data_IF_869556079215
#
_entry.id   IF_869556079215
#
_cell.length_a   1.000
_cell.length_b   1.000
_cell.length_c   1.000
_cell.angle_alpha   90.00
_cell.angle_beta   90.00
_cell.angle_gamma   90.00
#
_symmetry.space_group_name_H-M   'P 1'
#
loop_
_entity.id
_entity.type
_entity.pdbx_description
1 polymer ?
#
# COMPACT_ATOMS: atom_id res chain seq x y z
N UNK A 1 -3.71 -1.88 -28.39
CA UNK A 1 -3.23 -2.89 -27.65
C UNK A 1 -1.88 -3.09 -27.30
N UNK A 2 -0.92 -2.68 -28.01
CA UNK A 2 0.68 -2.63 -28.12
C UNK A 2 0.61 -2.24 -26.93
N UNK A 3 0.43 -0.94 -26.26
CA UNK A 3 0.76 0.01 -25.00
C UNK A 3 0.53 -1.02 -23.63
N UNK A 4 -1.23 -1.47 -24.34
CA UNK A 4 -1.74 -2.28 -23.41
C UNK A 4 -0.85 -3.32 -22.84
N UNK A 5 -0.22 -4.11 -23.75
CA UNK A 5 0.63 -5.41 -23.37
C UNK A 5 2.09 -5.18 -23.12
N UNK A 6 2.30 -3.47 -23.84
CA UNK A 6 3.95 -3.26 -22.64
C UNK A 6 3.54 -3.17 -21.01
N UNK A 7 2.30 -2.31 -21.18
CA UNK A 7 2.14 -1.85 -19.22
C UNK A 7 1.89 -3.12 -18.85
N UNK A 8 1.01 -3.89 -19.52
CA UNK A 8 0.54 -5.65 -18.29
C UNK A 8 2.06 -6.18 -18.42
N UNK A 9 3.79 -6.25 -19.15
CA UNK A 9 4.65 -6.94 -19.00
C UNK A 9 5.19 -5.79 -17.63
N UNK A 10 5.02 -4.77 -17.70
CA UNK A 10 5.32 -4.36 -16.64
C UNK A 10 4.83 -4.48 -14.60
N UNK A 11 3.88 -5.54 -15.09
CA UNK A 11 2.96 -5.70 -13.52
C UNK A 11 3.62 -7.53 -13.04
N UNK A 12 3.68 -7.30 -11.75
CA UNK A 12 3.52 -8.38 -11.33
C UNK A 12 3.01 -8.66 -9.67
N UNK A 13 2.14 -9.33 -9.83
CA UNK A 13 1.13 -9.59 -8.87
C UNK A 13 1.70 -10.09 -7.75
N UNK A 14 1.60 -9.40 -6.44
CA UNK A 14 1.75 -9.96 -5.30
C UNK A 14 0.41 -10.90 -4.83
N UNK A 15 -0.69 -10.46 -4.87
CA UNK A 15 -2.14 -11.38 -4.94
C UNK A 15 -3.15 -10.35 -6.22
N UNK A 16 -3.97 -11.39 -6.39
CA UNK A 16 -3.88 -12.93 -6.37
C UNK A 16 -2.62 -13.51 -6.52
N UNK A 17 -1.79 -14.21 -5.87
CA UNK A 17 -0.82 -14.96 -6.81
C UNK A 17 -1.05 -16.26 -7.81
N UNK A 18 -1.86 -16.86 -7.45
CA UNK A 18 -2.93 -17.61 -8.45
C UNK A 18 -4.84 -16.80 -8.98
N UNK A 19 -5.08 -16.71 -10.09
CA UNK A 19 -6.09 -16.26 -10.32
C UNK A 19 -7.26 -17.19 -10.44
N UNK A 20 -6.53 -18.64 -10.35
CA UNK A 20 -7.44 -19.98 -10.88
C UNK A 20 -8.10 -20.57 -9.16
N UNK A 21 -7.18 -19.83 -8.52
CA UNK A 21 -7.55 -21.12 -7.23
C UNK A 21 -8.67 -20.12 -6.35
N UNK A 22 -9.85 -19.16 -6.48
CA UNK A 22 -10.09 -18.38 -5.20
C UNK A 22 -11.58 -18.66 -4.99
N UNK A 23 -11.73 -19.57 -4.01
CA UNK A 23 -12.92 -19.80 -3.48
C UNK A 23 -13.89 -18.49 -2.72
N UNK A 24 -14.56 -17.97 -2.90
CA UNK A 24 -15.45 -16.49 -2.09
C UNK A 24 -15.30 -16.98 -0.70
N UNK A 25 -15.32 -15.89 -0.08
CA UNK A 25 -15.32 -15.11 1.84
C UNK A 25 -14.43 -16.23 2.67
N UNK A 26 -14.07 -15.73 3.27
CA UNK A 26 -12.99 -15.68 3.97
C UNK A 26 -13.65 -15.34 5.77
N UNK A 27 -13.88 -15.41 6.64
CA UNK A 27 -14.14 -15.18 7.77
C UNK A 27 -13.25 -14.59 8.84
N UNK A 28 -13.21 -12.94 8.37
CA UNK A 28 -12.14 -12.21 9.16
C UNK A 28 -12.00 -12.00 10.32
N UNK A 29 -11.07 -13.06 11.09
CA UNK A 29 -11.45 -12.11 12.62
C UNK A 29 -9.59 -11.50 13.29
N UNK A 30 -10.65 -10.16 13.18
CA UNK A 30 -10.31 -8.47 14.12
C UNK A 30 -8.88 -9.61 14.63
N UNK A 31 -7.65 -8.71 14.99
CA UNK A 31 -6.65 -8.84 16.00
C UNK A 31 -6.07 -10.19 15.93
N UNK A 32 -5.33 -10.78 15.26
CA UNK A 32 -3.78 -11.22 15.25
C UNK A 32 -2.67 -10.33 15.16
N UNK A 33 -2.23 -10.50 16.62
CA UNK A 33 -1.08 -9.29 16.49
C UNK A 33 0.44 -10.37 15.48
N UNK A 34 0.13 -11.21 14.70
CA UNK A 34 0.48 -11.60 13.75
C UNK A 34 -0.11 -12.31 12.61
N UNK A 35 0.06 -11.45 11.66
CA UNK A 35 -0.86 -11.57 10.39
C UNK A 35 -0.14 -13.03 9.53
N UNK A 36 0.55 -12.89 9.28
CA UNK A 36 1.37 -13.94 8.32
C UNK A 36 1.70 -15.37 8.57
N UNK A 37 1.94 -15.51 9.64
CA UNK A 37 2.52 -16.76 10.45
C UNK A 37 1.75 -17.81 10.41
N UNK A 38 0.34 -17.75 10.38
CA UNK A 38 -0.90 -18.25 10.56
C UNK A 38 -1.49 -18.25 8.94
N UNK A 39 -1.71 -17.67 8.47
CA UNK A 39 -2.71 -16.91 7.24
C UNK A 39 -2.11 -18.03 5.90
N UNK A 40 -3.08 -18.92 5.51
CA UNK A 40 -2.77 -19.52 4.14
C UNK A 40 -2.57 -18.34 3.07
N UNK A 41 -1.99 -18.81 2.05
CA UNK A 41 -1.60 -18.06 0.84
C UNK A 41 -3.12 -17.51 0.16
N UNK A 42 -4.17 -18.66 0.19
CA UNK A 42 -5.24 -18.25 -0.25
C UNK A 42 -6.30 -17.37 0.36
N UNK A 43 -5.90 -17.56 1.84
CA UNK A 43 -6.86 -16.54 2.61
C UNK A 43 -6.63 -15.02 2.71
N UNK A 44 -5.25 -14.97 2.62
CA UNK A 44 -4.49 -13.74 1.92
C UNK A 44 -5.05 -13.35 0.62
N UNK A 45 -5.11 -14.00 -0.14
CA UNK A 45 -5.21 -13.54 -1.81
C UNK A 45 -6.87 -13.28 -1.74
N UNK A 46 -7.88 -14.21 -0.99
CA UNK A 46 -9.27 -13.91 -0.77
C UNK A 46 -9.40 -12.78 -0.24
N UNK A 47 -8.62 -12.48 0.55
CA UNK A 47 -8.81 -11.16 1.36
C UNK A 47 -8.29 -9.26 0.74
N UNK A 48 -7.33 -9.38 -0.03
CA UNK A 48 -6.88 -8.87 -1.39
C UNK A 48 -7.94 -7.91 -2.26
N UNK A 49 -8.30 -9.63 -2.41
CA UNK A 49 -9.60 -9.26 -3.79
C UNK A 49 -10.95 -8.96 -3.14
N UNK A 50 -11.43 -9.70 -1.66
CA UNK A 50 -12.39 -9.07 -1.32
C UNK A 50 -12.14 -8.89 0.74
N UNK A 51 -11.75 -7.61 1.01
CA UNK A 51 -11.60 -7.08 1.91
C UNK A 51 -12.64 -6.81 2.47
N UNK A 52 -11.88 -7.10 4.65
CA UNK A 52 -13.57 -6.94 5.27
C UNK A 52 -14.30 -6.11 5.20
N UNK A 53 -15.59 -5.99 5.60
CA UNK A 53 -16.75 -5.11 5.06
C UNK A 53 -16.15 -3.53 5.22
N UNK A 54 -15.96 -3.39 6.45
CA UNK A 54 -15.24 -1.50 6.54
C UNK A 54 -14.82 -1.05 5.21
N UNK A 55 -13.89 -2.10 4.86
CA UNK A 55 -13.12 -1.70 3.63
C UNK A 55 -13.52 -1.52 2.57
N UNK A 56 -14.41 -2.81 2.06
CA UNK A 56 -15.79 -2.66 1.27
C UNK A 56 -16.66 -1.41 1.21
N UNK A 57 -16.72 -0.82 2.16
CA UNK A 57 -17.77 0.03 2.73
C UNK A 57 -16.54 1.50 1.89
N UNK A 58 -15.94 1.93 2.25
CA UNK A 58 -14.92 2.43 1.91
C UNK A 58 -14.43 2.60 0.81
N UNK A 59 -14.37 1.60 -0.40
CA UNK A 59 -14.20 1.62 -1.56
C UNK A 59 -15.48 2.16 -2.39
N UNK A 60 -16.51 1.33 -1.96
CA UNK A 60 -17.85 1.99 -2.21
C UNK A 60 -18.31 3.09 -1.84
N UNK A 61 -17.98 4.19 -0.97
CA UNK A 61 -17.63 5.45 -0.91
C UNK A 61 -17.19 6.62 -1.55
N UNK A 62 -16.09 5.79 -2.16
CA UNK A 62 -14.90 6.85 -2.83
C UNK A 62 -15.88 6.86 -3.77
N UNK A 63 -16.53 5.28 -4.32
CA UNK A 63 -16.64 5.79 -5.96
C UNK A 63 -18.04 6.86 -5.79
N UNK A 64 -19.10 6.35 -4.85
CA UNK A 64 -20.59 7.12 -5.05
C UNK A 64 -19.96 8.87 -4.70
N UNK A 65 -19.08 8.92 -3.91
CA UNK A 65 -18.82 10.36 -3.92
C UNK A 65 -18.10 11.02 -5.16
N UNK A 66 -17.96 10.27 -5.99
CA UNK A 66 -17.60 11.05 -7.31
C UNK A 66 -16.03 10.51 -7.16
N UNK A 67 -15.28 10.04 -5.94
CA UNK A 67 -13.76 10.42 -6.09
C UNK A 67 -14.02 11.82 -5.41
N UNK A 68 -14.25 11.75 -4.19
CA UNK A 68 -14.27 13.61 -3.57
C UNK A 68 -13.41 12.94 -2.54
N UNK A 69 -12.24 13.65 -2.21
CA UNK A 69 -11.23 12.89 -0.55
C UNK A 69 -12.24 13.50 0.34
N UNK A 70 -12.92 14.64 0.56
CA UNK A 70 -13.60 14.97 1.82
C UNK A 70 -14.17 13.68 2.20
N UNK A 71 -14.96 13.00 1.50
CA UNK A 71 -15.56 11.89 2.01
C UNK A 71 -15.30 10.81 2.79
N UNK A 72 -13.92 10.72 2.29
CA UNK A 72 -12.99 9.46 2.88
C UNK A 72 -12.14 10.15 4.09
N UNK A 73 -11.90 11.21 3.67
CA UNK A 73 -12.09 12.32 5.23
C UNK A 73 -12.73 12.60 6.62
N UNK A 74 -13.69 12.50 6.30
CA UNK A 74 -14.55 12.26 7.19
C UNK A 74 -14.73 10.76 7.98
N UNK A 75 -14.03 9.90 7.38
CA UNK A 75 -14.33 8.43 8.07
C UNK A 75 -12.80 8.46 9.41
N UNK A 76 -11.92 9.35 9.44
CA UNK A 76 -10.76 9.54 10.35
C UNK A 76 -11.59 10.44 11.69
N UNK A 77 -11.10 9.63 12.85
CA UNK A 77 -11.25 9.87 14.27
C UNK A 77 -10.69 11.23 14.11
N UNK A 78 -11.59 11.84 14.72
CA UNK A 78 -11.17 13.53 15.32
C UNK A 78 -9.83 13.92 15.45
N UNK A 79 -9.71 12.90 16.90
CA UNK A 79 -8.23 13.02 17.67
C UNK A 79 -6.83 12.79 16.65
N UNK A 80 -6.32 14.19 17.40
CA UNK A 80 -5.00 14.37 16.39
C UNK A 80 -3.96 13.51 17.28
N UNK A 81 -3.76 12.60 16.82
CA UNK A 81 -2.69 11.32 17.33
C UNK A 81 -0.75 12.16 17.15
N UNK A 82 0.05 12.64 18.30
CA UNK A 82 1.45 12.35 17.37
C UNK A 82 1.56 11.56 16.74
N UNK A 83 2.36 11.85 15.56
CA UNK A 83 3.48 10.50 14.91
C UNK A 83 4.57 10.12 15.61
N UNK A 84 4.65 8.67 15.57
CA UNK A 84 5.35 7.68 16.27
C UNK A 84 6.60 7.98 15.81
N UNK A 85 7.76 8.08 17.35
CA UNK A 85 8.91 7.90 16.79
C UNK A 85 9.44 6.35 16.65
N UNK A 86 9.75 6.19 14.74
CA UNK A 86 10.01 5.15 14.57
C UNK A 86 11.28 4.72 14.05
N UNK A 87 11.82 3.82 14.78
CA UNK A 87 13.48 4.00 15.19
C UNK A 87 14.43 4.79 14.66
N UNK A 88 14.01 5.81 15.74
CA UNK A 88 14.61 6.82 16.30
C UNK A 88 14.65 7.83 14.82
N UNK A 89 13.63 8.18 14.21
CA UNK A 89 13.06 9.25 12.83
C UNK A 89 13.44 10.61 14.06
N UNK A 90 12.98 10.86 15.24
CA UNK A 90 13.17 12.08 15.93
C UNK A 90 14.79 12.48 16.23
N UNK A 91 15.53 11.59 16.85
CA UNK A 91 17.13 12.04 16.89
C UNK A 91 17.53 11.93 15.45
N UNK A 92 17.33 11.77 14.40
CA UNK A 92 17.80 12.06 13.18
C UNK A 92 17.07 13.35 12.28
N UNK A 93 16.13 13.87 13.06
CA UNK A 93 15.17 14.98 12.39
C UNK A 93 14.82 14.85 11.34
N UNK A 94 14.04 13.80 11.07
CA UNK A 94 13.67 12.90 10.28
C UNK A 94 12.13 13.34 10.24
N UNK A 95 11.40 13.62 9.43
CA UNK A 95 9.60 14.15 9.57
C UNK A 95 9.06 13.74 8.31
N UNK A 96 8.00 12.77 8.34
CA UNK A 96 7.71 11.64 7.34
C UNK A 96 6.23 13.12 6.90
N UNK A 97 5.88 13.48 7.77
CA UNK A 97 4.67 13.86 7.47
C UNK A 97 4.51 15.61 7.86
N UNK A 98 3.85 16.79 6.75
CA UNK A 98 4.04 18.08 7.15
C UNK A 98 3.74 18.13 8.61
N UNK A 99 3.10 17.36 9.43
CA UNK A 99 2.72 17.69 10.68
C UNK A 99 3.14 16.38 11.59
N UNK A 100 3.33 17.14 12.62
CA UNK A 100 3.93 16.32 13.77
C UNK A 100 2.47 15.26 14.25
N UNK A 101 1.35 15.63 14.05
CA UNK A 101 0.20 14.43 14.16
C UNK A 101 -0.33 14.18 13.21
N UNK A 102 -0.92 13.23 13.01
CA UNK A 102 -1.96 12.37 12.16
C UNK A 102 -3.15 12.17 12.73
N UNK A 103 -3.95 11.22 12.30
CA UNK A 103 -5.26 10.88 12.07
C UNK A 103 -5.10 9.12 11.91
N UNK A 104 -5.95 8.72 12.18
CA UNK A 104 -6.51 6.87 11.91
C UNK A 104 -7.81 6.93 11.43
N UNK A 105 -7.93 6.00 10.77
CA UNK A 105 -9.51 5.45 10.58
C UNK A 105 -10.09 5.48 12.08
N UNK A 106 -11.36 6.13 12.05
CA UNK A 106 -12.37 5.75 13.28
C UNK A 106 -12.57 4.11 13.14
N UNK A 107 -13.05 3.61 12.40
CA UNK A 107 -12.94 2.08 12.32
C UNK A 107 -11.68 1.25 12.69
N UNK A 108 -11.01 0.41 13.36
CA UNK A 108 -9.97 -0.15 13.54
C UNK A 108 -9.49 -1.63 12.59
N UNK A 109 -10.73 -1.72 12.14
CA UNK A 109 -10.33 -2.61 11.15
C UNK A 109 -9.64 -2.40 9.91
N UNK A 110 -10.51 -1.02 9.22
CA UNK A 110 -9.58 -0.24 7.89
C UNK A 110 -8.37 -0.42 8.61
N UNK A 111 -7.49 0.16 9.82
CA UNK A 111 -6.60 0.87 10.00
C UNK A 111 -5.79 -0.89 10.35
N UNK A 112 -5.89 -2.10 10.66
CA UNK A 112 -6.12 -2.94 10.69
C UNK A 112 -5.67 -4.12 9.54
N UNK A 113 -6.49 -3.59 8.38
CA UNK A 113 -6.39 -4.19 6.91
C UNK A 113 -5.02 -3.66 6.56
N UNK A 114 -4.83 -2.33 6.80
CA UNK A 114 -3.55 -1.53 5.80
C UNK A 114 -2.45 -2.11 6.72
N UNK A 115 -2.37 -2.22 8.05
CA UNK A 115 -1.02 -2.58 8.71
C UNK A 115 -0.77 -4.09 8.19
N UNK A 116 -2.01 -5.22 7.59
CA UNK A 116 -1.83 -6.26 7.08
C UNK A 116 -1.33 -5.99 5.54
N UNK A 117 -1.30 -5.40 4.77
CA UNK A 117 -1.29 -5.03 3.34
C UNK A 117 -0.06 -4.67 3.49
N UNK A 118 0.98 -3.99 4.49
CA UNK A 118 2.20 -4.04 4.31
C UNK A 118 3.42 -5.20 4.94
N UNK A 119 2.50 -5.99 5.95
CA UNK A 119 2.89 -6.86 6.02
C UNK A 119 3.27 -8.13 4.96
N UNK A 120 1.68 -7.96 4.26
CA UNK A 120 1.87 -8.70 3.05
C UNK A 120 2.72 -8.69 1.75
N UNK A 121 3.06 -7.05 1.58
CA UNK A 121 3.96 -6.55 0.95
C UNK A 121 5.59 -7.35 0.74
N UNK A 122 6.01 -7.09 2.08
CA UNK A 122 7.27 -7.89 2.71
C UNK A 122 7.23 -9.63 2.54
N UNK A 123 5.99 -10.14 3.10
CA UNK A 123 6.02 -11.61 2.80
C UNK A 123 6.17 -11.95 1.36
N UNK A 124 5.56 -10.86 0.56
CA UNK A 124 5.37 -11.65 -0.97
C UNK A 124 7.11 -10.92 -1.97
N UNK A 125 7.10 -9.75 -1.34
CA UNK A 125 8.08 -8.92 -2.76
C UNK A 125 9.08 -9.60 -2.82
N UNK A 126 9.52 -11.05 -2.36
CA UNK A 126 10.50 -11.70 -2.53
C UNK A 126 10.54 -12.49 -4.06
N UNK A 127 9.30 -12.93 -3.75
CA UNK A 127 7.94 -13.90 -5.07
C UNK A 127 8.75 -13.00 -6.29
N UNK A 128 8.87 -11.75 -6.58
CA UNK A 128 8.30 -10.40 -7.42
C UNK A 128 9.70 -9.96 -7.47
N UNK A 129 10.99 -10.36 -6.87
CA UNK A 129 12.42 -10.33 -6.69
C UNK A 129 13.31 -8.74 -6.31
N UNK A 130 11.77 -8.41 -5.45
CA UNK A 130 11.39 -7.34 -4.82
C UNK A 130 12.05 -7.33 -2.57
N UNK A 131 12.53 -7.84 -2.27
CA UNK A 131 13.12 -8.09 -0.84
C UNK A 131 13.06 -6.57 -0.19
N UNK A 132 11.70 -6.40 0.59
CA UNK A 132 11.86 -5.26 1.32
C UNK A 132 11.61 -5.36 2.91
N UNK A 133 11.65 -4.62 3.39
CA UNK A 133 11.66 -4.80 5.39
C UNK A 133 10.74 -3.31 5.29
N UNK A 134 10.23 -3.87 6.83
CA UNK A 134 9.24 -2.54 6.96
C UNK A 134 10.47 -2.16 8.42
N UNK A 135 11.08 -0.63 7.41
CA UNK A 135 11.85 0.13 8.69
C UNK A 135 12.03 1.33 7.86
N UNK A 136 12.08 2.43 8.92
CA UNK A 136 12.21 3.36 8.65
C UNK A 136 12.84 4.28 7.15
N UNK A 137 13.32 3.82 6.29
CA UNK A 137 14.23 3.66 5.08
C UNK A 137 13.39 2.68 4.02
N UNK A 138 12.81 1.67 4.37
CA UNK A 138 12.21 0.86 3.13
C UNK A 138 10.91 1.24 3.48
N UNK A 139 10.21 -0.17 3.34
CA UNK A 139 8.73 0.34 3.19
C UNK A 139 8.16 0.49 3.95
N UNK A 140 7.31 2.18 4.38
CA UNK A 140 7.56 2.75 5.71
C UNK A 140 6.12 3.45 5.47
N UNK A 141 5.60 3.75 4.40
CA UNK A 141 4.69 4.83 3.96
C UNK A 141 4.02 4.28 2.79
N UNK A 142 2.45 5.13 2.61
CA UNK A 142 2.04 4.86 1.47
C UNK A 142 1.19 5.74 1.35
N UNK A 143 0.84 6.62 -0.36
CA UNK A 143 -0.25 7.04 -0.39
C UNK A 143 -1.52 6.71 -0.68
N UNK A 144 -2.40 6.84 0.01
CA UNK A 144 -4.48 6.62 -0.68
C UNK A 144 -4.55 7.49 -1.43
N UNK A 145 -4.73 6.92 -2.65
CA UNK A 145 -5.66 7.83 -3.98
C UNK A 145 -6.69 7.70 -4.40
N UNK A 146 -7.51 8.08 -5.00
CA UNK A 146 -8.88 8.00 -5.79
C UNK A 146 -8.48 8.14 -7.44
N UNK A 147 -8.81 7.28 -7.85
CA UNK A 147 -8.62 7.32 -9.55
C UNK A 147 -9.37 7.84 -10.43
N UNK A 148 -8.58 9.22 -10.53
CA UNK A 148 -9.62 9.76 -11.77
C UNK A 148 -10.68 9.27 -12.57
N UNK A 149 -12.17 9.83 -12.81
CA UNK A 149 -12.99 9.23 -13.75
C UNK A 149 -13.48 8.45 -13.09
N UNK A 150 -12.93 6.86 -11.95
CA UNK A 150 -13.72 6.19 -11.71
C UNK A 150 -14.20 6.24 -10.12
N UNK A 151 -13.10 7.13 -8.90
CA UNK A 151 -13.07 7.21 -8.15
C UNK A 151 -12.58 5.92 -7.35
N UNK A 152 -11.90 4.67 -7.75
CA UNK A 152 -11.32 3.88 -6.99
C UNK A 152 -10.33 3.97 -6.24
N UNK A 153 -10.58 3.50 -5.32
CA UNK A 153 -9.45 3.49 -4.11
C UNK A 153 -8.62 2.81 -4.37
N UNK A 154 -7.16 3.27 -4.45
CA UNK A 154 -5.95 2.50 -3.83
C UNK A 154 -5.04 3.04 -2.64
N UNK A 155 -3.75 2.46 -2.57
CA UNK A 155 -2.98 3.04 -2.14
C UNK A 155 -1.25 2.40 -3.24
N UNK A 156 -0.29 3.43 -2.79
CA UNK A 156 0.53 3.52 -4.01
C UNK A 156 1.73 3.42 -2.23
N UNK A 157 2.17 2.23 -2.79
CA UNK A 157 3.49 1.94 -1.25
C UNK A 157 4.97 2.30 -1.96
N UNK A 158 5.43 3.19 -1.27
CA UNK A 158 7.12 3.38 -1.52
C UNK A 158 7.84 2.20 -0.77
N UNK A 159 8.72 1.61 -1.28
CA UNK A 159 9.87 0.83 -1.12
C UNK A 159 10.79 1.60 -1.51
N UNK A 160 12.09 1.35 -0.36
CA UNK A 160 13.43 1.57 -0.63
C UNK A 160 13.38 3.17 -0.42
N UNK A 161 12.87 3.71 -0.18
CA UNK A 161 12.29 4.99 -0.02
C UNK A 161 13.88 5.80 0.28
N UNK A 162 14.49 5.80 0.79
CA UNK A 162 15.45 6.65 1.49
C UNK A 162 16.85 5.36 1.58
N UNK A 163 17.12 5.04 0.04
CA UNK A 163 19.24 4.61 0.01
C UNK A 163 20.29 4.99 0.39
N UNK A 164 20.70 3.99 1.12
CA UNK A 164 22.24 4.86 1.71
C UNK A 164 22.95 5.51 0.84
N UNK A 165 23.60 6.32 1.63
CA UNK A 165 24.72 7.36 0.65
C UNK A 165 25.45 6.38 0.51
N UNK A 166 26.13 5.97 -0.83
CA UNK A 166 27.25 5.47 -1.56
C UNK A 166 27.72 6.80 -2.09
N UNK A 167 29.41 7.03 -2.14
CA UNK A 167 29.79 7.49 -3.30
C UNK A 167 30.32 7.03 -4.22
N UNK A 168 29.80 6.03 -4.78
CA UNK A 168 30.35 5.29 -6.41
C UNK A 168 28.96 4.90 -6.72
N UNK A 169 27.85 4.24 -6.05
CA UNK A 169 26.85 3.97 -6.26
C UNK A 169 25.60 5.12 -6.42
N UNK A 170 25.53 5.68 -5.60
CA UNK A 170 24.31 6.81 -4.52
C UNK A 170 24.85 7.60 -4.12
N UNK A 171 25.57 8.88 -4.96
CA UNK A 171 26.31 10.31 -4.09
C UNK A 171 25.14 11.22 -3.86
N UNK A 172 23.94 10.85 -3.33
CA UNK A 172 22.76 12.15 -3.22
C UNK A 172 22.64 11.35 -1.89
N UNK A 173 22.70 13.09 -1.65
CA UNK A 173 22.18 13.41 -0.16
C UNK A 173 20.78 13.84 0.26
N UNK A 174 19.72 12.94 0.21
CA UNK A 174 18.46 12.86 0.38
C UNK A 174 18.25 13.33 2.28
N UNK A 175 18.51 13.91 2.85
CA UNK A 175 18.99 14.56 4.19
C UNK A 175 18.41 13.78 5.27
N UNK A 176 17.52 14.32 6.09
CA UNK A 176 17.86 13.55 7.46
C UNK A 176 17.20 12.01 7.49
N UNK A 177 16.16 11.94 6.86
CA UNK A 177 15.66 10.37 6.24
C UNK A 177 17.22 9.70 6.37
N UNK A 178 17.20 9.75 5.45
CA UNK A 178 18.56 9.10 4.95
C UNK A 178 19.53 9.01 5.67
N UNK A 179 19.79 9.44 6.98
CA UNK A 179 20.62 8.75 8.47
C UNK A 179 20.95 7.95 8.40
N UNK A 180 21.90 7.45 8.66
CA UNK A 180 22.21 5.80 8.92
C UNK A 180 21.57 4.73 8.33
N UNK A 181 20.87 4.55 7.19
CA UNK A 181 20.11 4.06 6.31
C UNK A 181 21.09 2.79 5.39
N UNK A 182 20.83 1.55 5.42
CA UNK A 182 21.49 0.44 5.20
C UNK A 182 20.63 0.13 3.80
N UNK A 183 19.91 0.78 3.41
CA UNK A 183 19.08 0.28 2.32
C UNK A 183 20.26 0.19 0.84
N UNK A 184 20.50 -0.65 0.44
CA UNK A 184 21.72 -0.35 -0.75
C UNK A 184 20.55 0.32 -2.02
N UNK A 185 21.13 0.71 -2.91
CA UNK A 185 21.03 1.43 -4.10
C UNK A 185 21.29 0.29 -5.50
N UNK A 186 20.74 -0.61 -5.72
CA UNK A 186 20.87 -1.28 -6.63
C UNK A 186 19.26 -1.43 -7.70
N UNK A 187 19.51 -2.78 -8.24
CA UNK A 187 17.99 -2.65 -9.68
C UNK A 187 17.00 -2.53 -9.61
N UNK A 188 16.90 -3.33 -7.79
CA UNK A 188 15.26 -3.60 -7.36
C UNK A 188 14.69 -2.61 -6.92
N UNK A 189 15.45 -1.11 -6.96
CA UNK A 189 15.32 0.16 -7.00
C UNK A 189 14.13 0.68 -8.26
N UNK A 190 14.27 -0.15 -9.20
CA UNK A 190 13.26 -0.24 -10.17
C UNK A 190 12.13 -0.79 -10.30
N UNK A 191 11.78 -1.41 -8.55
CA UNK A 191 10.48 -2.30 -8.30
C UNK A 191 10.20 -1.71 -7.48
N UNK A 192 10.39 -0.64 -6.92
CA UNK A 192 9.78 0.02 -5.67
C UNK A 192 8.53 0.83 -5.64
N UNK A 193 7.50 0.41 -6.39
CA UNK A 193 6.19 1.12 -6.61
C UNK A 193 5.67 -0.31 -6.34
N UNK A 194 4.39 -0.41 -5.64
CA UNK A 194 3.53 -1.29 -5.06
C UNK A 194 2.21 -0.46 -5.28
N UNK A 195 1.36 -0.92 -5.25
CA UNK A 195 -0.12 -0.84 -5.63
C UNK A 195 -1.24 -1.60 -5.64
N UNK A 196 -1.76 -1.31 -4.46
CA UNK A 196 -3.13 -1.81 -4.02
C UNK A 196 -4.26 -0.69 -4.58
N UNK A 197 -4.91 -1.87 -5.12
CA UNK A 197 -6.43 -1.74 -5.49
C UNK A 197 -7.41 -2.15 -4.72
N UNK A 198 -8.43 -1.05 -4.10
CA UNK A 198 -9.79 -2.27 -3.94
C UNK A 198 -10.78 -2.10 -4.83
N UNK A 199 -11.29 -3.30 -4.60
CA UNK A 199 -12.46 -3.87 -5.50
C UNK A 199 -13.23 -2.51 -5.82
N UNK A 200 -13.63 -2.59 -7.13
CA UNK A 200 -14.15 -2.11 -7.64
C UNK A 200 -15.66 -1.89 -7.96
N UNK A 201 -16.42 -1.42 -7.25
CA UNK A 201 -18.31 -1.11 -7.24
C UNK A 201 -18.38 -0.52 -8.44
N UNK A 202 -19.57 -1.16 -9.07
CA UNK A 202 -20.72 -0.28 -10.20
C UNK A 202 -21.22 0.76 -9.09
N UNK A 203 -20.88 2.18 -9.82
CA UNK A 203 -21.93 3.17 -10.01
C UNK A 203 -23.71 3.05 -10.28
N UNK A 204 -23.82 2.37 -11.07
CA UNK A 204 -25.33 2.17 -11.39
C UNK A 204 -25.67 1.01 -10.35
N UNK A 205 -25.14 -0.14 -10.07
CA UNK A 205 -25.81 -1.43 -9.45
C UNK A 205 -25.23 -1.88 -8.18
N UNK A 206 -25.66 -2.61 -7.02
CA UNK A 206 -25.32 -2.96 -6.21
C UNK A 206 -23.47 -4.09 -6.06
N UNK A 207 -23.25 -4.19 -7.92
CA UNK A 207 -22.71 -5.40 -7.74
C UNK A 207 -20.96 -5.02 -7.90
N UNK A 208 -20.00 -6.26 -7.78
CA UNK A 208 -18.83 -5.10 -7.85
C UNK A 208 -18.22 -5.10 -9.72
N UNK A 209 -17.73 -4.65 -10.31
CA UNK A 209 -17.03 -4.60 -11.77
C UNK A 209 -15.67 -5.22 -11.30
N UNK A 210 -15.22 -5.09 -10.87
CA UNK A 210 -13.49 -5.78 -10.32
C UNK A 210 -13.36 -5.86 -9.08
N UNK A 211 -12.47 -7.50 -8.52
CA UNK A 211 -12.01 -7.52 -7.82
C UNK A 211 -10.52 -6.31 -7.06
N UNK A 212 -10.55 -6.35 -5.73
CA UNK A 212 -9.07 -5.97 -5.62
C UNK A 212 -8.10 -6.49 -5.89
N UNK A 213 -6.41 -5.72 -6.16
CA UNK A 213 -5.94 -6.41 -6.17
C UNK A 213 -4.67 -6.06 -5.88
N UNK A 214 -2.87 -6.31 -5.59
CA UNK A 214 -2.05 -5.86 -5.34
C UNK A 214 -0.82 -6.06 -6.24
N UNK A 215 -0.36 -4.94 -6.89
CA UNK A 215 0.40 -5.19 -7.98
C UNK A 215 2.37 -4.82 -7.64
N UNK A 216 3.24 -5.35 -7.87
CA UNK A 216 4.21 -4.36 -8.23
C UNK A 216 4.77 -4.40 -9.70
N UNK A 217 5.25 -2.53 -9.77
CA UNK A 217 4.83 -1.89 -11.36
C UNK A 217 6.48 -1.70 -11.39
N UNK A 218 6.80 -2.00 -12.47
CA UNK A 218 8.42 -1.70 -12.90
C UNK A 218 8.32 -0.58 -13.86
N UNK A 219 7.31 -0.20 -14.27
CA UNK A 219 7.32 0.89 -15.18
C UNK A 219 7.17 2.05 -13.86
N UNK A 220 7.88 3.24 -14.71
CA UNK A 220 8.18 4.77 -14.32
C UNK A 220 6.53 4.89 -14.38
N UNK A 221 6.08 5.46 -12.84
CA UNK A 221 4.95 6.01 -12.58
C UNK A 221 5.49 7.81 -12.33
N UNK A 222 5.42 8.61 -13.15
CA UNK A 222 5.47 10.12 -12.64
C UNK A 222 4.17 10.84 -11.62
N UNK A 223 4.20 10.83 -10.68
CA UNK A 223 3.38 11.51 -9.66
C UNK A 223 3.76 12.58 -9.28
N UNK A 224 2.57 13.61 -10.58
CA UNK A 224 3.25 15.02 -10.63
C UNK A 224 2.26 15.19 -9.25
N UNK A 225 2.87 16.65 -8.51
CA UNK A 225 1.80 16.72 -7.10
C UNK A 225 1.55 18.02 -7.30
#
# INVERSE_FOLDING_TARGET
AREASRLSSCLRFLSPANPAAVSSAYPWKGSRKVLLEDCDAAEADAMVMWPPAPVLELARLAVDSGGDPGAIHRLLDPTMLPVPDVEGTKKSKCHLTRTPYGRHFADEEINSYFAFLFELIAARGPSVGLNVSLTRYDLFHGHLFLASGTGRLGILFHAKEYPAFDKESFPYNLGYCQTESDVPYDDSMNLRNILWLAPLPSSETKAWLAPGMLIQINCFLFCTY
#
